data_IF_421169293490
#
_entry.id   IF_421169293490
#
_cell.length_a   1.000
_cell.length_b   1.000
_cell.length_c   1.000
_cell.angle_alpha   90.00
_cell.angle_beta   90.00
_cell.angle_gamma   90.00
#
_symmetry.space_group_name_H-M   'P 1'
#
loop_
_entity.id
_entity.type
_entity.pdbx_description
1 polymer ?
#
# COMPACT_ATOMS: atom_id res chain seq x y z
N UNK A 1 -4.95 4.10 -1.43
CA UNK A 1 -5.58 3.15 -2.99
C UNK A 1 -5.58 2.29 -2.04
N UNK A 2 -6.32 1.33 -3.03
CA UNK A 2 -7.09 0.05 -3.02
C UNK A 2 -6.41 -1.13 -3.55
N UNK A 3 -6.31 -2.44 -3.02
CA UNK A 3 -6.59 -3.49 -3.44
C UNK A 3 -7.00 -4.49 -3.26
N UNK A 4 -7.76 -5.83 -3.69
CA UNK A 4 -7.71 -7.10 -3.26
C UNK A 4 -6.77 -7.99 -2.62
N UNK A 5 -7.09 -8.66 -1.94
CA UNK A 5 -6.10 -9.87 -1.46
C UNK A 5 -6.61 -11.17 -1.29
N UNK A 6 -5.89 -12.25 -1.62
CA UNK A 6 -6.49 -13.24 -1.89
C UNK A 6 -7.09 -13.98 0.05
N UNK A 7 -8.47 -14.49 -0.08
CA UNK A 7 -8.87 -14.99 1.27
C UNK A 7 -7.77 -15.59 1.98
N UNK A 8 -7.15 -16.94 1.03
CA UNK A 8 -6.12 -18.03 1.60
C UNK A 8 -5.48 -17.56 2.04
N UNK A 9 -4.95 -16.28 1.68
CA UNK A 9 -2.94 -15.84 1.99
C UNK A 9 -3.28 -14.95 3.32
N UNK A 10 -4.72 -14.08 3.90
CA UNK A 10 -4.84 -12.99 4.08
C UNK A 10 -3.82 -13.30 5.54
N UNK A 11 -4.18 -14.50 6.55
CA UNK A 11 -3.59 -14.71 7.77
C UNK A 11 -2.16 -14.65 7.81
N UNK A 12 -1.38 -14.81 6.44
CA UNK A 12 0.03 -14.92 5.81
C UNK A 12 0.17 -13.28 5.73
N UNK A 13 -0.41 -12.34 4.85
CA UNK A 13 -0.10 -11.12 4.59
C UNK A 13 -0.26 -10.21 5.75
N UNK A 14 -0.62 -10.55 6.93
CA UNK A 14 -1.47 -9.94 8.37
C UNK A 14 0.10 -10.01 8.88
N UNK A 15 0.45 -11.53 8.88
CA UNK A 15 1.86 -11.62 9.59
C UNK A 15 2.95 -11.41 9.14
N UNK A 16 3.43 -10.84 7.48
CA UNK A 16 4.17 -10.15 7.41
C UNK A 16 4.13 -9.03 7.50
N UNK A 17 3.09 -8.38 7.36
CA UNK A 17 2.80 -6.84 7.93
C UNK A 17 2.77 -6.25 9.36
N UNK A 18 2.84 -7.67 9.95
CA UNK A 18 2.74 -7.07 11.40
C UNK A 18 4.14 -7.43 11.88
N UNK A 19 5.63 -7.73 10.87
CA UNK A 19 6.49 -7.88 11.10
C UNK A 19 7.34 -7.34 9.78
N UNK A 20 6.95 -6.12 9.66
CA UNK A 20 7.54 -5.43 8.00
C UNK A 20 8.83 -5.32 8.26
N UNK A 21 10.14 -5.83 7.38
CA UNK A 21 11.69 -5.56 7.40
C UNK A 21 12.02 -3.88 7.75
N UNK A 22 12.72 -3.70 8.73
CA UNK A 22 13.22 -2.40 9.16
C UNK A 22 13.82 -1.57 7.45
N UNK A 23 14.68 -2.38 6.59
CA UNK A 23 15.14 -1.96 5.08
C UNK A 23 14.03 -1.25 4.66
N UNK A 24 12.54 -2.25 4.56
CA UNK A 24 11.56 -1.73 4.02
C UNK A 24 11.08 -0.17 4.22
N UNK A 25 10.82 -0.30 5.64
CA UNK A 25 10.27 1.17 6.22
C UNK A 25 11.06 2.64 6.51
N UNK A 26 12.60 1.86 6.48
CA UNK A 26 13.59 2.70 6.20
C UNK A 26 13.35 3.43 4.66
N UNK A 27 13.57 2.63 3.76
CA UNK A 27 13.15 3.52 2.57
C UNK A 27 11.82 3.90 2.19
N UNK A 28 10.78 3.84 3.03
CA UNK A 28 9.59 3.96 3.14
C UNK A 28 10.04 5.54 3.48
N UNK A 29 10.33 5.55 4.71
CA UNK A 29 10.52 6.97 5.66
C UNK A 29 11.61 8.21 5.03
N UNK A 30 12.51 7.14 3.65
CA UNK A 30 13.35 7.93 3.54
C UNK A 30 12.36 8.66 2.21
N UNK A 31 11.65 8.39 1.81
CA UNK A 31 10.81 8.72 0.54
C UNK A 31 9.50 9.57 1.24
N UNK A 32 9.61 10.23 1.85
CA UNK A 32 8.75 11.15 2.69
C UNK A 32 7.46 11.06 3.15
N UNK A 33 6.81 9.20 3.13
CA UNK A 33 5.92 8.85 3.58
C UNK A 33 5.75 8.67 5.12
N UNK A 34 4.30 9.10 5.42
CA UNK A 34 4.52 8.97 6.89
C UNK A 34 2.80 8.91 7.37
N UNK A 35 2.32 8.38 8.62
CA UNK A 35 0.93 8.15 8.68
C UNK A 35 0.99 6.96 8.06
N UNK A 36 1.89 5.68 7.38
CA UNK A 36 1.23 5.28 6.54
C UNK A 36 0.53 3.83 6.92
N UNK A 37 -1.19 3.95 6.93
CA UNK A 37 -1.57 2.30 7.68
C UNK A 37 -2.04 2.14 6.09
N UNK A 38 -2.63 0.40 6.58
CA UNK A 38 -3.39 -0.45 5.23
C UNK A 38 -4.34 -1.02 6.70
N UNK A 39 -5.29 -0.97 5.92
CA UNK A 39 -6.60 -1.79 6.59
C UNK A 39 -7.38 -3.00 5.74
N UNK A 40 -7.55 -4.10 6.22
CA UNK A 40 -8.17 -4.93 5.72
C UNK A 40 -10.19 -4.92 5.92
N UNK A 41 -10.71 -5.23 4.69
CA UNK A 41 -11.78 -5.29 4.82
C UNK A 41 -12.61 -6.47 4.22
N UNK A 42 -13.66 -7.23 4.57
CA UNK A 42 -14.56 -7.65 3.71
C UNK A 42 -15.89 -7.21 3.54
N UNK A 43 -16.06 -5.87 2.54
CA UNK A 43 -17.78 -5.92 2.40
C UNK A 43 -18.75 -6.95 1.90
N UNK A 44 -19.98 -6.26 1.93
CA UNK A 44 -21.03 -7.74 1.53
C UNK A 44 -20.98 -8.46 0.36
N UNK A 45 -20.34 -7.86 -0.46
CA UNK A 45 -19.93 -8.48 -1.74
C UNK A 45 -18.68 -9.65 -1.61
N UNK A 46 -18.40 -9.78 -0.69
CA UNK A 46 -17.50 -11.11 -0.24
C UNK A 46 -15.98 -10.84 -0.55
N UNK A 47 -15.20 -10.07 -1.48
CA UNK A 47 -13.85 -10.18 -1.46
C UNK A 47 -13.34 -9.39 -0.31
N UNK A 48 -11.68 -9.94 -0.27
CA UNK A 48 -11.43 -9.18 0.75
C UNK A 48 -10.50 -7.79 0.14
N UNK A 49 -10.67 -6.91 0.58
CA UNK A 49 -9.88 -5.98 0.07
C UNK A 49 -9.19 -4.94 1.36
N UNK A 50 -7.74 -4.73 0.84
CA UNK A 50 -7.16 -3.79 1.26
C UNK A 50 -7.04 -1.98 1.25
N UNK A 51 -7.20 -1.41 1.79
CA UNK A 51 -7.15 -0.09 1.53
C UNK A 51 -5.92 0.92 2.03
N UNK A 52 -4.94 1.34 1.53
CA UNK A 52 -3.99 2.04 2.22
C UNK A 52 -4.45 3.33 2.26
N UNK A 53 -3.46 4.37 3.22
CA UNK A 53 -3.68 5.42 3.07
C UNK A 53 -1.80 6.04 3.64
N UNK A 54 -2.15 6.78 3.34
CA UNK A 54 -0.28 7.55 3.94
C UNK A 54 -0.65 9.18 3.72
N UNK A 55 0.51 10.03 4.36
CA UNK A 55 0.61 10.94 4.02
C UNK A 55 2.03 11.25 3.58
N UNK A 56 1.73 11.99 2.37
CA UNK A 56 2.97 12.78 1.58
C UNK A 56 3.71 13.95 1.86
N UNK A 57 4.48 14.08 2.74
CA UNK A 57 5.59 15.21 3.25
C UNK A 57 6.59 15.82 2.06
N UNK A 58 6.76 15.18 0.66
CA UNK A 58 7.96 15.44 -0.05
C UNK A 58 7.22 16.67 -0.99
N UNK A 59 8.47 16.76 -2.04
CA UNK A 59 8.50 17.63 -2.95
C UNK A 59 8.31 17.34 -4.61
N UNK A 60 9.02 15.89 -4.74
CA UNK A 60 8.75 14.86 -5.53
C UNK A 60 8.46 13.74 -5.97
N UNK A 61 7.12 13.76 -5.87
CA UNK A 61 6.09 12.09 -5.60
C UNK A 61 6.32 11.11 -6.63
N UNK A 62 6.72 11.66 -7.94
CA UNK A 62 7.54 10.49 -8.65
C UNK A 62 8.63 9.80 -8.46
N UNK A 63 9.52 10.95 -8.39
CA UNK A 63 10.96 10.52 -8.17
C UNK A 63 10.86 9.70 -7.22
N UNK A 64 10.37 10.15 -5.79
CA UNK A 64 10.31 8.98 -4.37
C UNK A 64 9.39 8.13 -4.64
N UNK A 65 8.46 7.70 -5.46
CA UNK A 65 8.26 6.79 -5.59
C UNK A 65 9.25 5.39 -6.74
N UNK A 66 9.50 6.35 -7.66
CA UNK A 66 10.75 5.56 -8.50
C UNK A 66 11.74 4.81 -7.44
N UNK A 67 12.34 5.96 -6.77
CA UNK A 67 13.03 5.50 -5.32
C UNK A 67 12.49 3.96 -5.00
N UNK A 68 11.59 3.72 -4.29
CA UNK A 68 11.26 3.14 -3.86
C UNK A 68 10.81 1.67 -4.63
N UNK A 69 10.38 1.85 -6.25
CA UNK A 69 10.44 0.52 -6.76
C UNK A 69 11.59 -0.04 -7.09
N UNK A 70 12.75 0.93 -7.24
CA UNK A 70 14.21 0.44 -7.51
C UNK A 70 15.30 0.18 -6.43
N UNK A 71 14.11 -0.48 -5.38
CA UNK A 71 15.27 -0.46 -3.98
C UNK A 71 15.00 -1.85 -4.15
N UNK A 72 16.44 -2.93 -4.11
CA UNK A 72 16.23 -4.10 -4.25
C UNK A 72 15.46 -4.83 -3.18
N UNK A 73 15.57 -4.60 -1.57
CA UNK A 73 15.12 -5.10 -0.72
C UNK A 73 13.43 -4.57 -0.88
N UNK A 74 13.48 -3.61 -1.22
CA UNK A 74 11.51 -3.57 -1.72
C UNK A 74 11.02 -4.10 -2.50
N UNK A 75 11.96 -4.60 -3.69
CA UNK A 75 11.45 -5.78 -5.05
C UNK A 75 11.45 -6.59 -4.17
N UNK A 76 12.63 -7.48 -3.94
CA UNK A 76 12.39 -8.86 -2.54
C UNK A 76 11.14 -8.52 -1.89
N UNK A 77 11.01 -7.94 -0.97
CA UNK A 77 9.55 -7.43 -0.08
C UNK A 77 8.14 -7.85 -1.38
N UNK A 78 8.35 -7.41 -2.27
CA UNK A 78 6.86 -7.22 -3.07
C UNK A 78 6.82 -8.65 -3.98
N UNK A 79 8.36 -9.58 -3.75
CA UNK A 79 8.09 -10.62 -4.07
C UNK A 79 7.34 -11.55 -3.30
N UNK A 80 7.45 -11.12 -2.12
CA UNK A 80 6.67 -12.10 -0.96
C UNK A 80 5.16 -11.90 -1.32
N UNK A 81 4.64 -10.37 -1.10
CA UNK A 81 3.62 -9.71 -0.94
C UNK A 81 2.58 -9.52 -1.50
N UNK A 82 3.07 -9.62 -3.25
CA UNK A 82 2.25 -9.27 -4.37
C UNK A 82 1.73 -10.52 -4.85
N UNK A 83 2.52 -11.79 -5.23
CA UNK A 83 1.78 -13.07 -5.15
C UNK A 83 -0.29 -13.24 -4.05
N UNK A 84 -0.29 -12.67 -3.04
CA UNK A 84 -1.12 -12.73 -2.03
C UNK A 84 -2.32 -11.21 -2.48
N UNK A 85 -1.79 -10.64 -3.06
CA UNK A 85 -2.61 -9.38 -3.38
C UNK A 85 -3.34 -10.29 -4.90
N UNK A 86 -4.77 -9.12 -5.11
CA UNK A 86 -5.16 -9.52 -6.24
C UNK A 86 -5.68 -8.06 -6.69
N UNK A 87 -4.66 -7.38 -7.97
CA UNK A 87 -5.26 -6.10 -8.46
C UNK A 87 -6.53 -5.66 -9.14
N UNK A 88 -7.54 -4.50 -8.77
CA UNK A 88 -8.63 -4.59 -9.24
C UNK A 88 -8.85 -4.26 -10.93
N UNK A 89 -9.54 -4.82 -11.46
CA UNK A 89 -9.66 -5.05 -13.26
C UNK A 89 -9.93 -3.49 -13.55
N UNK A 90 -10.59 -2.75 -12.95
CA UNK A 90 -10.76 -1.60 -13.13
C UNK A 90 -9.74 -0.61 -12.82
N UNK A 91 -8.65 -0.73 -12.08
CA UNK A 91 -7.26 -0.55 -12.18
C UNK A 91 -6.73 0.22 -13.93
N UNK A 92 -6.21 1.24 -13.62
CA UNK A 92 -5.59 2.05 -14.86
C UNK A 92 -3.97 1.12 -15.10
N UNK A 93 -4.22 1.37 -16.10
CA UNK A 93 -2.87 1.06 -17.31
C UNK A 93 -1.36 1.62 -16.21
N UNK A 94 -0.58 0.05 -15.83
CA UNK A 94 0.43 0.86 -14.84
C UNK A 94 0.27 0.73 -13.16
N UNK A 95 -0.95 0.61 -13.33
CA UNK A 95 -1.26 0.56 -11.59
C UNK A 95 -0.95 -1.30 -11.21
N UNK A 96 -0.62 -0.95 -9.54
CA UNK A 96 -0.59 -2.23 -8.87
C UNK A 96 -1.87 -2.01 -7.82
N UNK A 97 -1.60 -1.14 -6.92
CA UNK A 97 -2.72 -0.59 -6.21
C UNK A 97 -3.31 0.65 -7.10
N UNK A 98 -5.05 0.18 -7.22
CA UNK A 98 -6.02 1.91 -7.96
C UNK A 98 -6.07 2.54 -6.73
N UNK A 99 -5.29 3.89 -7.25
CA UNK A 99 -5.56 4.79 -6.36
C UNK A 99 -7.22 5.61 -6.43
N UNK A 100 -7.01 5.97 -5.39
CA UNK A 100 -8.64 6.76 -4.73
C UNK A 100 -8.62 8.38 -5.02
N UNK A 101 -9.98 8.63 -4.99
CA UNK A 101 -10.34 10.08 -5.15
C UNK A 101 -10.78 10.60 -3.44
N UNK A 102 -9.92 11.53 -3.57
CA UNK A 102 -9.92 12.33 -1.83
C UNK A 102 -11.85 13.08 -2.17
N UNK A 103 -12.46 12.42 -1.81
CA UNK A 103 -13.71 13.55 -2.22
C UNK A 103 -13.93 14.19 -0.96
N UNK A 104 -13.03 13.97 0.21
CA UNK A 104 -13.32 15.40 1.76
C UNK A 104 -11.90 15.00 2.08
N UNK A 105 -11.89 16.17 3.28
CA UNK A 105 -10.88 16.69 4.34
C UNK A 105 -11.32 17.65 4.99
N UNK A 106 -11.02 16.68 6.10
CA UNK A 106 -10.53 17.81 7.58
C UNK A 106 -10.19 17.76 8.60
N UNK A 107 -9.05 18.73 8.68
CA UNK A 107 -7.83 18.16 9.37
C UNK A 107 -7.90 18.49 10.80
N UNK A 108 -9.64 19.22 11.18
CA UNK A 108 -9.92 19.12 12.57
C UNK A 108 -9.80 20.69 12.68
N UNK A 109 -10.03 21.54 13.59
CA UNK A 109 -10.32 23.22 13.92
C UNK A 109 -10.31 23.70 15.57
N UNK A 110 -9.47 24.01 15.86
CA UNK A 110 -9.04 24.36 17.33
C UNK A 110 -9.11 22.74 18.32
#
# INVERSE_FOLDING_TARGET
MVIGVNPKDLEEYIRLHSNVWEAVLERIANSNITNYSIFHRQPDSGEHVLFSYYEYVGNNYDQDMAEIASDPTTQDWWDLCGPMQVPLKTRQVGEWWAKMTQVFEFDGGT
#
